data_IF_634356245874
#
_entry.id   IF_634356245874
#
_cell.length_a   1.000
_cell.length_b   1.000
_cell.length_c   1.000
_cell.angle_alpha   90.00
_cell.angle_beta   90.00
_cell.angle_gamma   90.00
#
_symmetry.space_group_name_H-M   'P 1'
#
loop_
_entity.id
_entity.type
_entity.pdbx_description
1 polymer ?
#
# COMPACT_ATOMS: atom_id res chain seq x y z
N UNK A 1 4.16 38.54 -22.56
CA UNK A 1 4.04 38.13 -21.37
C UNK A 1 4.15 36.59 -21.32
N UNK A 2 4.66 35.84 -20.46
CA UNK A 2 5.06 34.08 -20.32
C UNK A 2 4.52 34.10 -19.12
N UNK A 3 3.01 33.39 -18.89
CA UNK A 3 2.88 32.44 -17.53
C UNK A 3 3.36 30.99 -18.51
N UNK A 4 4.49 30.93 -17.83
CA UNK A 4 5.13 29.07 -18.22
C UNK A 4 4.30 28.51 -16.68
N UNK A 5 3.37 27.27 -16.91
CA UNK A 5 2.29 26.53 -15.23
C UNK A 5 3.76 26.07 -14.76
N UNK A 6 3.58 26.42 -13.42
CA UNK A 6 3.84 25.89 -12.23
C UNK A 6 3.56 24.30 -12.16
N UNK A 7 4.67 23.69 -12.68
CA UNK A 7 4.77 22.39 -12.83
C UNK A 7 4.27 21.53 -11.17
N UNK A 8 3.23 20.90 -11.16
CA UNK A 8 2.95 20.67 -9.38
C UNK A 8 4.12 19.92 -8.75
N UNK A 9 5.37 19.67 -9.11
CA UNK A 9 6.84 19.14 -8.67
C UNK A 9 7.27 20.85 -8.05
N UNK A 10 6.81 21.82 -7.79
CA UNK A 10 7.79 22.92 -6.96
C UNK A 10 6.93 23.41 -5.73
N UNK A 11 5.97 22.65 -5.53
CA UNK A 11 5.18 22.93 -4.09
C UNK A 11 5.60 22.41 -3.08
N UNK A 12 6.70 23.56 -2.72
CA UNK A 12 7.54 23.36 -1.17
C UNK A 12 6.33 23.34 0.28
N UNK A 13 5.06 23.66 0.26
CA UNK A 13 4.16 23.49 0.95
C UNK A 13 3.45 22.17 1.32
N UNK A 14 3.54 21.20 0.07
CA UNK A 14 2.90 20.07 0.21
C UNK A 14 3.93 19.38 0.94
N UNK A 15 5.43 19.36 0.78
CA UNK A 15 6.54 18.62 1.56
C UNK A 15 6.84 18.95 2.99
N UNK A 16 6.31 20.00 3.51
CA UNK A 16 6.87 20.20 4.85
C UNK A 16 5.42 19.74 5.91
N UNK A 17 4.39 19.86 4.82
CA UNK A 17 3.46 18.92 6.12
C UNK A 17 3.54 17.73 5.81
N UNK A 18 3.67 17.01 4.77
CA UNK A 18 4.20 15.66 4.37
C UNK A 18 5.18 15.49 5.71
N UNK A 19 6.37 16.09 5.64
CA UNK A 19 7.38 16.24 6.72
C UNK A 19 7.17 15.75 8.25
N UNK A 20 5.94 16.90 8.48
CA UNK A 20 5.40 17.11 9.83
C UNK A 20 4.57 16.24 10.44
N UNK A 21 4.39 15.62 9.58
CA UNK A 21 3.24 13.92 9.68
C UNK A 21 3.94 13.25 9.92
N UNK A 22 4.88 13.00 9.02
CA UNK A 22 6.09 11.85 8.91
C UNK A 22 6.32 11.65 10.05
N UNK A 23 6.99 13.25 11.18
CA UNK A 23 7.82 13.17 12.57
C UNK A 23 6.49 13.00 13.88
N UNK A 24 5.20 13.42 13.47
CA UNK A 24 4.55 13.43 14.39
C UNK A 24 3.58 11.77 14.73
N UNK A 25 3.58 11.28 13.58
CA UNK A 25 2.92 10.10 13.10
C UNK A 25 3.56 8.72 14.21
N UNK A 26 2.32 7.49 14.74
CA UNK A 26 3.48 7.12 15.49
C UNK A 26 3.06 5.75 14.29
N UNK A 27 4.29 5.21 13.20
CA UNK A 27 4.20 4.47 12.69
C UNK A 27 4.27 2.88 13.21
N UNK A 28 3.95 1.85 12.88
CA UNK A 28 4.13 1.03 13.29
C UNK A 28 6.06 0.41 12.99
N UNK A 29 6.31 -0.66 13.97
CA UNK A 29 7.69 -0.85 14.13
C UNK A 29 8.04 -1.53 12.95
N UNK A 30 7.00 -2.14 11.87
CA UNK A 30 6.86 -2.87 10.66
C UNK A 30 7.54 -2.14 9.87
N UNK A 31 7.43 -0.51 9.61
CA UNK A 31 7.75 0.22 8.70
C UNK A 31 9.22 0.78 9.12
N UNK A 32 9.92 0.29 9.79
CA UNK A 32 11.12 0.75 10.51
C UNK A 32 12.02 -0.32 10.86
N UNK A 33 11.67 -1.08 10.49
CA UNK A 33 12.76 -2.25 10.64
C UNK A 33 13.69 -2.27 9.52
N UNK A 34 14.44 -1.59 9.38
CA UNK A 34 15.90 -2.62 8.83
C UNK A 34 15.95 -3.14 10.03
N UNK A 35 15.65 -4.44 9.80
CA UNK A 35 16.32 -5.80 10.50
C UNK A 35 17.50 -5.84 10.31
N UNK A 36 18.54 -6.13 11.32
CA UNK A 36 19.40 -6.22 11.50
C UNK A 36 19.87 -7.71 11.30
N UNK A 37 21.36 -8.36 10.97
CA UNK A 37 20.95 -8.87 9.29
C UNK A 37 21.03 -10.82 10.27
N UNK A 38 19.76 -11.18 9.60
CA UNK A 38 20.15 -13.11 9.38
C UNK A 38 19.92 -12.85 7.97
N UNK A 39 20.18 -13.85 7.24
CA UNK A 39 20.73 -14.30 6.08
C UNK A 39 18.93 -15.25 5.79
N UNK A 40 18.21 -14.42 4.94
CA UNK A 40 17.06 -15.18 4.69
C UNK A 40 15.74 -14.63 5.45
N UNK A 41 15.48 -13.41 5.50
CA UNK A 41 13.95 -13.21 4.99
C UNK A 41 13.45 -11.58 4.87
N UNK A 42 12.94 -11.52 3.86
CA UNK A 42 12.23 -10.60 3.56
C UNK A 42 12.93 -8.63 3.46
N UNK A 43 12.95 -8.42 1.69
CA UNK A 43 13.47 -7.23 1.64
C UNK A 43 11.80 -6.89 1.53
N UNK A 44 11.82 -5.63 2.54
CA UNK A 44 10.33 -4.58 2.87
C UNK A 44 10.09 -3.98 1.56
N UNK A 45 11.20 -3.93 0.63
CA UNK A 45 10.90 -3.30 -0.47
C UNK A 45 9.63 -4.29 -1.41
N UNK A 46 8.89 -3.73 -1.80
CA UNK A 46 8.08 -4.64 -2.84
C UNK A 46 8.16 -3.39 -3.89
N UNK A 47 8.69 -4.47 -4.94
CA UNK A 47 8.75 -4.24 -6.32
C UNK A 47 7.57 -4.60 -6.82
N UNK A 48 6.31 -3.21 -7.19
CA UNK A 48 5.34 -3.68 -8.04
C UNK A 48 5.49 -4.18 -9.06
N UNK A 49 6.37 -4.80 -9.85
CA UNK A 49 6.70 -5.51 -10.75
C UNK A 49 6.13 -6.91 -11.03
N UNK A 50 6.88 -7.28 -9.59
CA UNK A 50 6.42 -8.64 -9.04
C UNK A 50 5.11 -9.08 -8.85
N UNK A 51 3.86 -8.46 -8.80
CA UNK A 51 2.72 -8.46 -7.86
C UNK A 51 2.31 -7.69 -9.15
N UNK A 52 0.86 -9.05 -8.65
CA UNK A 52 -0.26 -9.14 -9.85
C UNK A 52 -1.39 -8.09 -8.79
N UNK A 53 -1.81 -6.78 -9.51
CA UNK A 53 -2.23 -6.06 -8.60
C UNK A 53 -3.65 -5.96 -8.87
N UNK A 54 -4.29 -7.00 -9.97
CA UNK A 54 -5.77 -6.84 -10.36
C UNK A 54 -5.66 -8.09 -9.32
N UNK A 55 -5.28 -8.64 -8.53
CA UNK A 55 -5.97 -9.87 -7.18
C UNK A 55 -5.83 -8.83 -6.11
N UNK A 56 -4.97 -7.47 -6.06
CA UNK A 56 -4.63 -6.94 -4.77
C UNK A 56 -6.18 -5.65 -4.76
N UNK A 57 -6.58 -5.45 -5.93
CA UNK A 57 -8.03 -4.65 -6.13
C UNK A 57 -9.27 -4.92 -5.45
N UNK A 58 -9.72 -6.36 -5.30
CA UNK A 58 -11.06 -6.33 -4.70
C UNK A 58 -10.71 -6.38 -3.37
N UNK A 59 -9.44 -6.75 -2.61
CA UNK A 59 -8.79 -6.86 -1.39
C UNK A 59 -9.04 -5.87 -0.94
N UNK A 60 -8.36 -4.61 -1.73
CA UNK A 60 -8.44 -3.28 -1.28
C UNK A 60 -9.92 -3.29 -1.02
N UNK A 61 -10.79 -2.92 -2.02
CA UNK A 61 -12.26 -2.48 -1.96
C UNK A 61 -12.76 -3.60 -0.54
N UNK A 62 -13.12 -5.06 -0.16
CA UNK A 62 -13.30 -5.32 0.65
C UNK A 62 -12.23 -4.92 2.19
N UNK A 63 -11.17 -4.29 1.93
CA UNK A 63 -10.74 -3.99 3.45
C UNK A 63 -10.81 -2.62 3.52
N UNK A 64 -11.16 -1.50 2.68
CA UNK A 64 -11.34 -0.77 2.68
C UNK A 64 -12.82 0.04 3.42
N UNK A 65 -14.03 -1.15 3.11
CA UNK A 65 -15.48 -1.50 3.50
C UNK A 65 -15.21 -1.70 5.20
N UNK A 66 -14.64 -2.78 5.45
CA UNK A 66 -14.32 -2.99 6.76
C UNK A 66 -13.59 -1.97 7.65
N UNK A 67 -12.59 -0.92 7.35
CA UNK A 67 -12.06 -0.30 7.70
C UNK A 67 -13.35 1.36 7.75
N UNK A 68 -13.95 1.68 7.11
CA UNK A 68 -15.08 2.49 6.79
C UNK A 68 -16.23 2.59 7.19
N UNK A 69 -16.62 0.90 7.09
CA UNK A 69 -18.05 0.90 6.90
C UNK A 69 -18.83 0.52 5.83
N UNK A 70 -18.27 1.32 4.78
CA UNK A 70 -19.07 1.00 3.35
C UNK A 70 -17.90 1.65 1.96
N UNK A 71 -18.69 1.12 0.96
CA UNK A 71 -18.04 0.92 -0.18
C UNK A 71 -17.31 2.56 -0.16
N UNK A 72 -16.40 2.76 -0.71
CA UNK A 72 -15.13 4.13 -0.84
C UNK A 72 -14.31 4.04 -2.45
N UNK A 73 -15.40 4.14 -3.58
CA UNK A 73 -14.28 4.03 -4.47
C UNK A 73 -13.39 4.67 -5.03
N UNK A 74 -13.61 6.50 -4.26
CA UNK A 74 -12.33 7.21 -4.18
C UNK A 74 -10.89 6.76 -3.70
N UNK A 75 -11.36 6.23 -2.57
CA UNK A 75 -10.36 5.88 -1.10
C UNK A 75 -9.52 4.12 -2.04
N UNK A 76 -10.50 3.60 -3.16
CA UNK A 76 -10.08 2.51 -3.49
C UNK A 76 -9.19 2.66 -4.48
N UNK A 77 -9.45 3.62 -5.52
CA UNK A 77 -8.60 4.45 -6.60
C UNK A 77 -7.73 4.82 -6.10
N UNK A 78 -7.51 5.77 -5.13
CA UNK A 78 -6.51 6.32 -4.99
C UNK A 78 -5.45 5.23 -4.15
N UNK A 79 -5.56 4.61 -3.67
CA UNK A 79 -5.05 3.28 -3.11
C UNK A 79 -4.04 2.54 -4.21
N UNK A 80 -5.15 2.36 -4.88
CA UNK A 80 -4.77 1.55 -6.16
C UNK A 80 -3.75 2.52 -7.39
N UNK A 81 -3.87 3.95 -7.36
CA UNK A 81 -3.03 4.52 -8.15
C UNK A 81 -2.02 5.14 -7.36
N UNK A 82 -1.49 4.68 -5.73
CA UNK A 82 -0.24 5.09 -5.55
C UNK A 82 0.61 3.88 -5.46
N UNK A 83 -0.10 2.38 -6.33
CA UNK A 83 0.54 1.16 -6.00
C UNK A 83 1.05 1.37 -8.05
N UNK A 84 -0.13 1.30 -8.86
CA UNK A 84 0.26 1.61 -10.15
C UNK A 84 0.99 2.71 -10.42
N UNK A 85 1.75 3.17 -9.82
CA UNK A 85 2.88 4.75 -10.23
C UNK A 85 3.97 4.17 -10.72
N UNK A 86 3.83 4.44 -12.02
CA UNK A 86 5.23 4.42 -12.98
C UNK A 86 6.32 4.75 -13.04
N UNK A 87 5.93 6.00 -11.95
CA UNK A 87 7.52 6.78 -11.54
C UNK A 87 8.00 6.33 -10.53
N UNK A 88 7.53 5.43 -9.70
CA UNK A 88 7.66 5.08 -8.24
C UNK A 88 7.83 3.28 -8.26
N UNK A 89 8.38 2.65 -9.04
CA UNK A 89 8.32 1.04 -9.28
C UNK A 89 8.68 0.61 -7.65
N UNK A 90 9.15 0.91 -6.46
CA UNK A 90 9.16 1.06 -5.63
C UNK A 90 8.56 1.58 -4.52
N UNK A 91 7.03 1.51 -4.55
CA UNK A 91 6.10 2.49 -3.35
C UNK A 91 6.89 2.81 -1.67
N UNK A 92 6.96 3.64 -1.07
CA UNK A 92 7.21 4.15 0.18
C UNK A 92 5.77 3.55 0.97
N UNK A 93 6.10 2.89 2.28
CA UNK A 93 4.72 2.57 2.73
C UNK A 93 4.61 3.52 4.20
N UNK A 94 5.70 4.56 4.77
CA UNK A 94 5.53 5.67 5.41
C UNK A 94 4.55 6.88 4.77
N UNK A 95 4.81 7.20 3.31
CA UNK A 95 4.23 8.00 2.36
C UNK A 95 2.90 7.53 2.12
N UNK A 96 2.57 6.47 1.74
CA UNK A 96 1.48 5.45 1.34
C UNK A 96 0.68 5.93 2.28
N UNK A 97 0.66 5.72 4.07
CA UNK A 97 0.45 5.80 4.93
C UNK A 97 0.11 7.19 5.15
N UNK A 98 0.36 8.09 5.18
CA UNK A 98 0.11 9.38 5.13
C UNK A 98 -0.76 9.57 4.30
N UNK A 99 -0.82 9.49 2.91
CA UNK A 99 -1.49 9.68 2.31
C UNK A 99 -2.83 9.29 2.17
N UNK A 100 -2.89 8.11 2.94
CA UNK A 100 -4.41 6.74 3.28
C UNK A 100 -5.15 7.55 4.07
N UNK A 101 -3.70 8.05 5.32
CA UNK A 101 -4.32 8.58 6.66
C UNK A 101 -5.30 9.67 6.57
N UNK A 102 -5.45 10.56 5.29
CA UNK A 102 -6.42 11.66 4.93
C UNK A 102 -7.43 10.94 4.73
N UNK A 103 -8.37 9.68 4.60
CA UNK A 103 -8.78 8.97 4.38
C UNK A 103 -9.51 8.22 5.66
N UNK A 104 -8.51 7.06 5.70
CA UNK A 104 -8.89 6.13 6.90
C UNK A 104 -8.65 6.57 7.92
N UNK A 105 -7.99 8.06 8.17
CA UNK A 105 -7.64 8.33 9.37
C UNK A 105 -6.68 7.38 10.98
N UNK A 106 -7.98 7.01 11.81
CA UNK A 106 -7.47 5.80 12.69
C UNK A 106 -7.17 4.11 12.10
N UNK A 107 -7.98 3.72 11.06
CA UNK A 107 -8.08 2.73 10.64
C UNK A 107 -7.28 2.34 9.57
N UNK A 108 -6.01 3.33 9.23
CA UNK A 108 -4.97 3.73 8.23
C UNK A 108 -4.06 3.02 8.53
N UNK A 109 -3.61 2.88 9.30
CA UNK A 109 -2.63 1.58 10.60
C UNK A 109 -2.67 0.12 9.85
N UNK A 110 -3.94 -0.04 10.43
CA UNK A 110 -4.72 -1.57 10.10
C UNK A 110 -4.84 -1.99 8.77
N UNK A 111 -5.01 -0.65 8.32
CA UNK A 111 -5.26 -1.02 6.82
C UNK A 111 -4.00 -1.42 5.61
N UNK A 112 -3.09 -0.62 6.20
CA UNK A 112 -1.43 -0.10 5.24
C UNK A 112 -1.06 -1.38 6.29
N UNK A 113 -0.71 -2.42 7.29
CA UNK A 113 0.18 -3.07 7.87
C UNK A 113 -0.74 -4.42 6.91
N UNK A 114 -1.96 -4.93 7.02
CA UNK A 114 -2.40 -5.70 5.81
C UNK A 114 -1.66 -5.47 4.78
N UNK A 115 -2.32 -4.36 3.74
CA UNK A 115 -1.91 -4.30 2.83
C UNK A 115 -0.37 -4.48 2.29
N UNK A 116 0.63 -4.22 3.26
CA UNK A 116 2.08 -4.11 2.85
C UNK A 116 2.45 -5.55 3.21
N UNK A 117 1.99 -6.49 4.45
CA UNK A 117 2.13 -8.25 4.01
C UNK A 117 1.39 -8.76 3.16
N UNK A 118 0.27 -8.24 2.91
CA UNK A 118 -0.17 -9.23 0.83
C UNK A 118 0.85 -8.69 0.06
N UNK A 119 0.90 -7.53 0.06
CA UNK A 119 2.37 -7.31 -1.07
C UNK A 119 3.17 -7.99 -0.56
N UNK A 120 4.10 -7.67 -0.20
CA UNK A 120 5.29 -9.18 0.53
C UNK A 120 5.15 -10.71 0.46
N UNK A 121 3.81 -11.09 0.56
CA UNK A 121 4.15 -12.31 0.25
C UNK A 121 3.49 -12.48 -1.45
N UNK A 122 3.14 -11.63 -1.57
CA UNK A 122 2.63 -11.45 -3.58
C UNK A 122 4.18 -11.25 -4.23
N UNK A 123 4.99 -10.51 -3.68
CA UNK A 123 6.38 -10.56 -4.17
C UNK A 123 7.17 -11.72 -3.79
N UNK A 124 7.39 -12.73 -2.91
CA UNK A 124 7.57 -13.91 -2.27
C UNK A 124 7.54 -15.19 -3.00
N UNK A 125 6.16 -14.70 -3.57
CA UNK A 125 5.64 -15.76 -4.87
C UNK A 125 5.53 -15.40 -6.33
N UNK A 126 6.28 -16.82 -6.88
CA UNK A 126 6.67 -16.63 -8.39
C UNK A 126 5.47 -16.18 -9.41
N UNK A 127 4.33 -16.57 -9.20
CA UNK A 127 3.02 -16.05 -9.59
C UNK A 127 2.88 -14.79 -9.83
N UNK A 128 3.27 -14.12 -8.73
CA UNK A 128 2.89 -12.84 -8.34
C UNK A 128 1.39 -12.35 -7.28
N UNK A 129 1.10 -13.57 -7.16
CA UNK A 129 -0.69 -13.55 -6.36
C UNK A 129 -0.16 -13.95 -4.86
N UNK A 130 -0.49 -13.57 -4.00
CA UNK A 130 -0.19 -13.43 -2.43
C UNK A 130 -1.15 -15.13 -2.08
N UNK A 131 0.12 -15.48 -1.18
CA UNK A 131 -0.23 -17.20 -0.84
C UNK A 131 -1.64 -16.89 0.18
N UNK A 132 -2.22 -16.21 1.02
CA UNK A 132 -3.04 -15.63 1.21
C UNK A 132 -4.32 -16.39 0.04
N UNK A 133 -4.64 -15.52 -0.88
CA UNK A 133 -5.43 -15.41 -1.72
C UNK A 133 -5.33 -17.03 -2.46
N UNK A 134 -4.32 -17.57 -2.47
CA UNK A 134 -3.94 -18.84 -3.16
C UNK A 134 -4.89 -19.86 -2.24
N UNK A 135 -4.76 -19.58 -0.90
CA UNK A 135 -4.91 -20.59 0.36
C UNK A 135 -7.16 -20.27 0.34
N UNK A 136 -7.13 -19.21 -0.30
CA UNK A 136 -8.82 -18.44 -0.08
C UNK A 136 -9.14 -19.46 -1.29
N UNK A 137 -8.83 -19.47 -2.14
CA UNK A 137 -9.25 -19.35 -3.55
C UNK A 137 -9.47 -21.16 -3.78
N UNK A 138 -8.66 -22.02 -2.88
CA UNK A 138 -8.51 -23.03 -2.70
C UNK A 138 -9.12 -23.94 -1.43
N UNK A 139 -9.73 -23.33 -0.60
CA UNK A 139 -10.81 -23.38 0.47
C UNK A 139 -11.97 -23.15 -0.19
N UNK A 140 -12.00 -21.97 -1.08
CA UNK A 140 -13.60 -22.11 -1.48
C UNK A 140 -13.82 -23.46 -2.96
N UNK A 141 -12.80 -23.81 -3.68
CA UNK A 141 -12.85 -25.03 -4.23
C UNK A 141 -13.50 -26.14 -3.43
N UNK A 142 -12.58 -26.49 -2.33
CA UNK A 142 -12.96 -27.52 -1.46
C UNK A 142 -13.83 -27.71 -0.74
N UNK A 143 -14.98 -26.02 -0.58
CA UNK A 143 -16.25 -26.22 -0.11
C UNK A 143 -17.42 -26.45 -0.77
N UNK A 144 -17.08 -26.19 -2.27
CA UNK A 144 -17.89 -26.15 -3.50
C UNK A 144 -17.95 -28.03 -4.12
N UNK A 145 -17.60 -29.10 -3.09
CA UNK A 145 -17.54 -30.14 -3.98
C UNK A 145 -18.31 -31.12 -2.89
#
# INVERSE_FOLDING_TARGET
GFFKGTSADQDRRFSDKELKLLKSMKFPPEFDKKVHPLPSSSCLIVDMRKVNIQVIRPWIVKKVIECVGFEDEVVVEYAMGLLEDPDTPTPDPKKMQINLTGFLTSQTTTFMTALWKLLIEAQESPAGVPQTFVEEKKAEMRRAR
#
